data_IF_111038089234
#
_entry.id   IF_111038089234
#
_cell.length_a   1.000
_cell.length_b   1.000
_cell.length_c   1.000
_cell.angle_alpha   90.00
_cell.angle_beta   90.00
_cell.angle_gamma   90.00
#
_symmetry.space_group_name_H-M   'P 1'
#
loop_
_entity.id
_entity.type
_entity.pdbx_description
1 polymer ?
#
# COMPACT_ATOMS: atom_id res chain seq x y z
N UNK A 1 -1.33 -16.69 12.48
CA UNK A 1 -0.17 -15.07 12.20
C UNK A 1 0.35 -15.30 11.04
N UNK A 2 0.45 -16.22 10.18
CA UNK A 2 0.82 -15.88 8.26
C UNK A 2 0.31 -15.01 7.84
N UNK A 3 -1.08 -14.84 7.86
CA UNK A 3 -2.28 -13.68 6.97
C UNK A 3 -1.86 -12.53 7.61
N UNK A 4 -1.32 -12.55 8.53
CA UNK A 4 -1.22 -10.53 8.98
C UNK A 4 0.55 -10.07 8.09
N UNK A 5 1.26 -11.04 8.56
CA UNK A 5 2.32 -10.71 7.99
C UNK A 5 2.24 -10.84 6.26
N UNK A 6 1.77 -11.59 5.77
CA UNK A 6 1.47 -11.41 4.37
C UNK A 6 0.60 -10.04 3.71
N UNK A 7 -0.15 -9.63 4.59
CA UNK A 7 -0.75 -8.31 4.35
C UNK A 7 0.05 -7.16 4.71
N UNK A 8 1.06 -7.11 5.92
CA UNK A 8 2.01 -5.96 5.81
C UNK A 8 3.41 -6.10 4.71
N UNK A 9 3.70 -7.17 4.41
CA UNK A 9 4.49 -8.02 3.07
C UNK A 9 3.95 -6.96 2.13
N UNK A 10 2.98 -6.95 2.20
CA UNK A 10 2.43 -6.57 0.61
C UNK A 10 1.82 -5.08 0.23
N UNK A 11 1.65 -4.68 1.36
CA UNK A 11 1.52 -3.06 1.98
C UNK A 11 2.93 -2.40 1.79
N UNK A 12 4.13 -2.64 2.09
CA UNK A 12 5.50 -2.74 2.41
C UNK A 12 5.78 -2.65 0.74
N UNK A 13 5.61 -3.64 -0.15
CA UNK A 13 5.71 -3.90 -1.10
C UNK A 13 5.46 -2.71 -2.22
N UNK A 14 4.23 -2.01 -1.97
CA UNK A 14 3.57 -0.91 -2.18
C UNK A 14 4.21 0.35 -1.87
N UNK A 15 4.42 0.42 -0.30
CA UNK A 15 5.12 1.64 0.11
C UNK A 15 6.75 1.69 -0.44
N UNK A 16 7.27 0.61 -0.54
CA UNK A 16 8.29 0.54 -1.65
C UNK A 16 8.60 0.73 -2.94
N UNK A 17 7.61 0.70 -3.28
CA UNK A 17 7.22 0.88 -5.39
C UNK A 17 7.36 2.93 -5.09
N UNK A 18 9.11 2.60 -5.81
CA UNK A 18 9.06 4.62 -6.02
C UNK A 18 8.66 4.54 -7.49
N UNK A 19 8.26 3.80 -8.47
CA UNK A 19 7.50 3.71 -9.56
C UNK A 19 6.29 4.16 -9.65
N UNK A 20 5.45 4.12 -8.31
CA UNK A 20 4.19 5.17 -7.50
C UNK A 20 4.54 5.85 -6.63
N UNK A 21 4.11 7.10 -7.18
CA UNK A 21 4.28 8.19 -6.37
C UNK A 21 3.11 8.23 -5.27
N UNK A 22 3.49 8.40 -4.57
CA UNK A 22 2.33 9.12 -3.31
C UNK A 22 0.76 9.62 -3.22
N UNK A 23 1.00 10.45 -4.54
CA UNK A 23 -0.03 11.03 -5.19
C UNK A 23 -0.63 10.17 -6.04
N UNK A 24 -0.41 9.06 -6.44
CA UNK A 24 -0.96 8.14 -7.36
C UNK A 24 -1.45 7.23 -6.86
N UNK A 25 -1.01 7.10 -5.72
CA UNK A 25 -1.41 5.70 -4.79
C UNK A 25 -2.59 6.07 -3.92
N UNK A 26 -2.64 7.58 -3.59
CA UNK A 26 -3.49 8.36 -2.50
C UNK A 26 -4.81 8.64 -3.52
N UNK A 27 -4.70 8.89 -5.25
CA UNK A 27 -5.76 9.28 -6.05
C UNK A 27 -6.69 7.74 -5.64
N UNK A 28 -5.76 6.67 -6.25
CA UNK A 28 -6.28 5.59 -6.51
C UNK A 28 -7.02 4.44 -5.17
N UNK A 29 -6.65 4.81 -4.09
CA UNK A 29 -6.94 4.11 -3.16
C UNK A 29 -7.58 5.01 -2.09
N UNK A 30 -7.93 6.27 -2.95
CA UNK A 30 -8.57 7.36 -1.81
C UNK A 30 -7.72 7.94 -0.27
N UNK A 31 -6.64 7.48 -0.18
CA UNK A 31 -5.92 7.83 0.81
C UNK A 31 -5.28 8.96 0.56
N UNK A 32 -5.04 9.69 1.45
CA UNK A 32 -4.24 11.53 1.23
C UNK A 32 -2.83 10.86 1.15
N UNK A 33 -1.89 11.78 0.38
CA UNK A 33 -0.75 11.40 -0.08
C UNK A 33 0.11 11.69 0.86
N UNK A 34 -0.03 12.34 1.98
CA UNK A 34 0.66 13.06 2.95
C UNK A 34 0.71 11.47 4.06
N UNK A 35 -0.42 10.94 4.19
CA UNK A 35 -0.35 9.85 5.02
C UNK A 35 0.52 8.93 4.29
N UNK A 36 0.57 8.19 2.89
CA UNK A 36 1.32 7.62 2.26
C UNK A 36 2.80 7.96 2.48
N UNK A 37 3.55 9.55 2.22
CA UNK A 37 5.00 9.62 2.80
C UNK A 37 4.86 9.32 3.70
N UNK A 38 3.97 9.64 5.00
CA UNK A 38 4.30 9.04 6.50
C UNK A 38 4.60 7.59 6.91
N UNK A 39 3.92 6.70 5.84
CA UNK A 39 4.42 5.30 5.94
C UNK A 39 5.79 4.75 5.46
N UNK A 40 5.56 5.86 4.14
CA UNK A 40 7.36 5.72 3.04
C UNK A 40 8.00 5.65 4.20
N UNK A 41 8.25 7.02 5.03
CA UNK A 41 9.29 7.88 5.78
C UNK A 41 9.01 7.19 6.73
N UNK A 42 8.29 5.87 7.38
CA UNK A 42 8.33 5.53 8.96
C UNK A 42 7.74 6.71 10.16
N UNK A 43 7.90 7.65 9.47
CA UNK A 43 6.87 8.88 10.72
C UNK A 43 5.37 7.89 11.21
N UNK A 44 4.71 6.96 10.02
CA UNK A 44 3.97 6.99 10.89
C UNK A 44 3.91 5.01 10.66
N UNK A 45 3.91 4.18 10.99
CA UNK A 45 3.54 2.30 11.12
C UNK A 45 2.27 1.78 10.97
N UNK A 46 2.37 0.91 10.70
CA UNK A 46 1.12 -0.01 9.89
C UNK A 46 0.08 -0.05 11.22
N UNK A 47 0.81 -0.75 12.18
CA UNK A 47 0.42 -0.98 13.85
C UNK A 47 -0.47 -0.21 13.98
N UNK A 48 -0.45 1.54 14.08
CA UNK A 48 -0.90 2.44 14.84
C UNK A 48 -1.57 2.91 13.43
N UNK A 49 -1.87 2.53 12.27
CA UNK A 49 -2.44 2.72 11.40
C UNK A 49 -4.21 1.91 10.99
N UNK A 50 -5.00 2.85 10.67
CA UNK A 50 -6.73 2.37 10.51
C UNK A 50 -6.80 0.82 9.88
N UNK A 51 -6.87 0.02 10.21
CA UNK A 51 -6.71 -1.08 9.27
C UNK A 51 -7.89 -1.11 7.96
N UNK A 52 -9.03 -0.27 8.16
CA UNK A 52 -9.46 0.31 6.80
C UNK A 52 -8.26 0.53 5.92
N UNK A 53 -7.49 1.61 6.46
CA UNK A 53 -6.43 2.10 4.91
C UNK A 53 -5.69 1.43 5.02
N UNK A 54 -4.91 0.13 5.75
CA UNK A 54 -4.13 -0.89 5.07
C UNK A 54 -4.78 -2.01 4.36
N UNK A 55 -6.04 -1.83 4.70
CA UNK A 55 -6.64 -2.75 3.78
C UNK A 55 -7.16 -2.08 2.49
N UNK A 56 -7.17 -1.36 1.82
CA UNK A 56 -7.18 -0.18 0.51
C UNK A 56 -5.92 -0.40 0.01
N UNK A 57 -4.80 -0.50 0.84
CA UNK A 57 -3.05 -0.03 0.26
C UNK A 57 -2.79 -1.51 -0.01
N UNK A 58 -3.98 -2.93 0.60
CA UNK A 58 -3.39 -3.98 0.26
C UNK A 58 -4.40 -4.64 -1.22
N UNK A 59 -5.62 -4.05 -0.56
CA UNK A 59 -6.11 -4.41 -2.70
C UNK A 59 -5.64 -3.82 -3.70
N UNK A 60 -5.03 -2.84 -3.16
CA UNK A 60 -4.30 -1.83 -4.60
C UNK A 60 -3.18 -2.47 -5.15
N UNK A 61 -2.45 -2.92 -4.10
CA UNK A 61 -0.98 -3.56 -4.62
C UNK A 61 -1.67 -5.12 -5.05
N UNK A 62 -2.65 -5.68 -5.01
CA UNK A 62 -3.02 -6.86 -5.16
C UNK A 62 -3.95 -6.82 -6.79
N UNK A 63 -4.54 -5.06 -7.10
CA UNK A 63 -5.03 -5.10 -8.49
C UNK A 63 -3.76 -4.85 -9.06
N UNK A 64 -2.35 -4.12 -8.63
CA UNK A 64 -1.54 -4.10 -9.99
C UNK A 64 -0.70 -5.47 -10.26
N UNK A 65 -0.80 -6.56 -8.83
CA UNK A 65 0.05 -7.83 -9.53
C UNK A 65 -0.86 -8.43 -10.38
N UNK A 66 -2.53 -8.54 -10.18
CA UNK A 66 -3.25 -8.91 -11.25
C UNK A 66 -3.20 -8.48 -13.13
N UNK A 67 -3.26 -6.75 -12.57
CA UNK A 67 -3.00 -6.52 -13.58
C UNK A 67 -1.23 -6.88 -14.54
N UNK A 68 -0.54 -6.86 -13.71
CA UNK A 68 0.99 -7.23 -14.47
C UNK A 68 0.98 -8.56 -14.75
N UNK A 69 0.05 -9.66 -14.50
CA UNK A 69 0.24 -11.19 -15.31
C UNK A 69 -1.05 -10.97 -16.54
N UNK A 70 -1.82 -9.87 -16.71
CA UNK A 70 -2.63 -9.94 -17.70
C UNK A 70 -1.80 -9.61 -18.93
N UNK A 71 -0.73 -8.67 -18.48
CA UNK A 71 0.30 -8.12 -19.72
C UNK A 71 1.04 -8.99 -20.08
N UNK A 72 0.74 -10.55 -19.57
CA UNK A 72 2.22 -11.29 -20.19
C UNK A 72 1.69 -12.67 -20.85
#
# INVERSE_FOLDING_TARGET
MEYIQEIENKVQELLNNESLSAAKIGRDTGLSAGMIKHLRTGYKTLDVTKFENIKKLYEYQLALEEADKEEV
#
